data_IF_429447253990
#
_entry.id   IF_429447253990
#
_cell.length_a   1.000
_cell.length_b   1.000
_cell.length_c   1.000
_cell.angle_alpha   90.00
_cell.angle_beta   90.00
_cell.angle_gamma   90.00
#
_symmetry.space_group_name_H-M   'P 1'
#
loop_
_entity.id
_entity.type
_entity.pdbx_description
1 polymer ?
#
# COMPACT_ATOMS: atom_id res chain seq x y z
N UNK A 1 -13.85 5.64 -11.45
CA UNK A 1 -14.69 6.78 -11.91
C UNK A 1 -13.66 7.56 -12.33
N UNK A 2 -13.58 7.49 -13.45
CA UNK A 2 -12.50 8.69 -14.45
C UNK A 2 -13.08 10.21 -13.84
N UNK A 3 -11.93 10.57 -13.21
CA UNK A 3 -11.81 12.08 -12.58
C UNK A 3 -11.92 13.16 -13.85
N UNK A 4 -12.93 13.43 -15.12
CA UNK A 4 -12.70 14.57 -15.79
C UNK A 4 -12.30 15.45 -15.56
N UNK A 5 -11.35 15.92 -16.66
CA UNK A 5 -10.66 17.10 -15.60
C UNK A 5 -11.35 18.11 -16.93
N UNK A 6 -12.46 19.00 -16.22
CA UNK A 6 -12.88 19.28 -17.53
C UNK A 6 -11.85 20.81 -17.21
N UNK A 7 -11.60 21.74 -18.46
CA UNK A 7 -10.79 22.56 -18.57
C UNK A 7 -11.63 23.70 -18.46
N UNK A 8 -12.20 24.42 -17.12
CA UNK A 8 -13.41 25.51 -16.66
C UNK A 8 -12.52 26.84 -17.36
N UNK A 9 -13.42 27.08 -18.55
CA UNK A 9 -13.27 28.84 -18.59
C UNK A 9 -13.11 29.63 -17.41
N UNK A 10 -12.03 30.33 -17.19
CA UNK A 10 -11.88 31.25 -16.48
C UNK A 10 -12.84 32.67 -16.34
N UNK A 11 -13.44 32.80 -17.38
CA UNK A 11 -14.25 34.42 -17.69
C UNK A 11 -15.48 33.78 -17.72
N UNK A 12 -16.01 32.38 -17.09
CA UNK A 12 -17.58 31.57 -16.92
C UNK A 12 -17.36 31.99 -15.65
N UNK A 13 -18.55 32.32 -14.88
CA UNK A 13 -19.04 31.86 -13.55
C UNK A 13 -19.95 30.18 -13.74
N UNK A 14 -19.61 29.54 -12.80
CA UNK A 14 -20.19 27.77 -13.05
C UNK A 14 -20.49 27.87 -11.61
N UNK A 15 -22.08 26.95 -11.67
CA UNK A 15 -22.46 26.60 -10.32
C UNK A 15 -22.70 25.60 -10.81
N UNK A 16 -22.19 24.62 -9.70
CA UNK A 16 -22.06 23.36 -9.66
C UNK A 16 -22.95 22.57 -8.35
N UNK A 17 -23.86 21.82 -8.61
CA UNK A 17 -24.91 21.04 -7.95
C UNK A 17 -23.89 20.06 -6.97
N UNK A 18 -23.72 20.01 -5.88
CA UNK A 18 -23.15 19.18 -5.36
C UNK A 18 -24.58 18.22 -5.30
N UNK A 19 -25.06 16.99 -6.38
CA UNK A 19 -25.39 15.96 -6.35
C UNK A 19 -24.90 15.00 -5.17
N UNK A 20 -25.51 14.47 -4.28
CA UNK A 20 -24.88 13.57 -3.25
C UNK A 20 -25.61 11.93 -3.65
N UNK A 21 -24.38 11.41 -4.24
CA UNK A 21 -24.09 10.13 -4.25
C UNK A 21 -24.54 9.89 -3.40
N UNK A 22 -25.83 8.96 -2.93
CA UNK A 22 -25.96 8.39 -1.83
C UNK A 22 -25.34 6.48 -2.25
N UNK A 23 -23.99 6.43 -1.57
CA UNK A 23 -23.52 5.46 -1.46
C UNK A 23 -24.51 3.71 -0.82
N UNK A 24 -25.32 3.03 -1.79
CA UNK A 24 -25.95 2.30 -0.96
C UNK A 24 -25.09 1.17 -0.64
N UNK A 25 -24.30 0.51 0.40
CA UNK A 25 -23.88 -0.36 0.91
C UNK A 25 -23.64 -0.36 2.23
N UNK A 26 -22.99 -1.51 2.91
CA UNK A 26 -22.97 -1.42 4.20
C UNK A 26 -21.43 -1.46 4.46
N UNK A 27 -20.75 -0.70 5.33
CA UNK A 27 -20.03 -0.74 5.83
C UNK A 27 -19.47 -1.39 6.60
N UNK A 28 -17.90 -2.36 6.49
CA UNK A 28 -17.65 -3.19 7.15
C UNK A 28 -17.85 -2.79 9.13
N UNK A 29 -18.36 -4.47 9.66
CA UNK A 29 -18.27 -3.72 11.23
C UNK A 29 -16.80 -4.23 11.59
N UNK A 30 -16.82 -3.55 12.62
CA UNK A 30 -15.19 -3.53 13.25
C UNK A 30 -15.06 -4.75 14.05
N UNK A 31 -14.79 -5.51 12.90
CA UNK A 31 -14.57 -7.24 13.49
C UNK A 31 -13.57 -7.73 12.82
N UNK A 32 -12.28 -7.66 12.92
CA UNK A 32 -11.30 -8.46 12.63
C UNK A 32 -11.16 -10.05 12.46
N UNK A 33 -11.07 -10.22 11.13
CA UNK A 33 -11.14 -11.96 11.00
C UNK A 33 -9.76 -11.96 10.47
N UNK A 34 -8.85 -13.60 10.26
CA UNK A 34 -8.19 -13.71 9.02
C UNK A 34 -8.59 -14.38 8.41
N UNK A 35 -8.31 -13.29 6.81
CA UNK A 35 -8.82 -14.25 5.93
C UNK A 35 -8.78 -15.48 5.40
N UNK A 36 -9.80 -16.20 4.56
CA UNK A 36 -9.39 -17.73 4.04
C UNK A 36 -8.05 -17.26 3.40
N UNK A 37 -6.89 -18.37 3.66
CA UNK A 37 -5.81 -18.94 2.72
C UNK A 37 -6.13 -19.34 1.61
N UNK A 38 -5.41 -18.29 0.80
CA UNK A 38 -5.38 -18.29 -0.88
C UNK A 38 -4.75 -19.71 -1.02
N UNK A 39 -5.21 -20.73 -1.94
CA UNK A 39 -3.64 -21.51 -2.39
C UNK A 39 -2.99 -20.72 -3.27
N UNK A 40 -3.18 -19.93 -4.10
CA UNK A 40 -2.72 -19.32 -4.83
C UNK A 40 -2.22 -17.89 -4.68
N UNK A 41 -0.97 -17.50 -5.06
CA UNK A 41 -1.13 -16.06 -4.77
C UNK A 41 -0.09 -15.48 -6.01
N UNK A 42 -0.40 -14.18 -6.68
CA UNK A 42 0.27 -13.42 -7.78
C UNK A 42 1.13 -12.49 -7.33
N UNK A 43 1.80 -12.14 -8.11
CA UNK A 43 3.01 -10.67 -8.04
C UNK A 43 2.58 -9.88 -9.31
N UNK A 44 2.84 -8.96 -9.42
CA UNK A 44 2.05 -8.53 -11.08
C UNK A 44 3.48 -6.95 -10.96
N UNK A 45 4.25 -7.60 -11.78
CA UNK A 45 5.04 -6.57 -12.06
C UNK A 45 4.36 -5.13 -12.67
N UNK A 46 2.71 -5.39 -12.84
CA UNK A 46 2.52 -4.24 -14.23
C UNK A 46 1.68 -3.08 -12.42
N UNK A 47 2.02 -3.54 -11.10
CA UNK A 47 1.53 -2.80 -10.18
C UNK A 47 2.56 -1.70 -9.73
N UNK A 48 3.70 -1.79 -10.42
CA UNK A 48 4.89 -0.78 -10.22
C UNK A 48 4.94 -0.16 -11.37
N UNK A 49 4.70 1.16 -11.17
CA UNK A 49 4.69 2.08 -12.31
C UNK A 49 6.05 2.65 -12.50
N UNK A 50 6.47 2.18 -14.19
CA UNK A 50 7.75 2.91 -14.79
C UNK A 50 8.88 1.70 -14.45
N UNK A 51 8.52 0.72 -13.78
CA UNK A 51 9.61 -0.41 -14.12
C UNK A 51 9.74 -1.25 -15.38
N UNK A 52 10.71 -2.16 -15.43
CA UNK A 52 11.48 -2.87 -16.48
C UNK A 52 11.21 -4.09 -15.52
N UNK A 53 10.84 -5.48 -15.03
CA UNK A 53 10.82 -6.44 -14.64
C UNK A 53 11.67 -7.41 -15.55
N UNK A 54 13.10 -7.75 -14.72
CA UNK A 54 13.72 -8.92 -15.15
C UNK A 54 13.72 -9.61 -13.92
N UNK A 55 13.30 -11.00 -14.03
CA UNK A 55 12.97 -12.18 -13.53
C UNK A 55 14.55 -12.85 -12.06
N UNK A 56 14.26 -12.70 -10.96
CA UNK A 56 15.28 -13.54 -10.62
C UNK A 56 14.86 -14.96 -9.70
N UNK A 57 13.43 -15.24 -10.68
CA UNK A 57 13.03 -17.12 -9.86
C UNK A 57 12.67 -17.48 -11.59
N UNK A 58 12.51 -18.83 -11.84
CA UNK A 58 12.04 -19.74 -12.67
C UNK A 58 10.88 -20.10 -12.03
N UNK A 59 10.18 -21.03 -12.91
CA UNK A 59 9.13 -22.45 -13.01
C UNK A 59 9.75 -23.21 -12.00
N UNK A 60 9.50 -23.89 -10.96
CA UNK A 60 9.28 -24.98 -9.93
C UNK A 60 10.46 -24.32 -8.77
N UNK A 61 10.58 -23.09 -9.35
CA UNK A 61 11.96 -22.78 -7.51
C UNK A 61 11.10 -22.93 -6.26
N UNK A 62 11.84 -23.39 -5.38
CA UNK A 62 10.88 -22.92 -4.33
C UNK A 62 11.23 -21.81 -3.91
N UNK A 63 10.48 -20.94 -2.97
CA UNK A 63 10.94 -20.13 -2.41
C UNK A 63 10.29 -19.61 -1.04
N UNK A 64 10.67 -18.76 0.01
CA UNK A 64 10.55 -18.14 0.93
C UNK A 64 9.67 -16.82 1.27
N UNK A 65 8.95 -16.62 1.99
CA UNK A 65 8.55 -14.98 1.89
C UNK A 65 9.68 -13.93 2.09
N UNK A 66 9.69 -13.14 1.52
CA UNK A 66 10.71 -12.04 1.53
C UNK A 66 12.06 -12.74 0.02
N UNK A 67 12.15 -13.45 -0.25
CA UNK A 67 12.56 -13.56 -1.22
C UNK A 67 12.46 -12.76 -2.66
N UNK A 68 13.81 -12.59 -3.12
CA UNK A 68 13.21 -11.65 -4.56
C UNK A 68 12.99 -12.18 -5.79
N UNK A 69 11.72 -11.71 -6.41
CA UNK A 69 11.13 -12.71 -7.49
C UNK A 69 11.68 -11.83 -8.46
N UNK A 70 12.04 -10.46 -8.53
CA UNK A 70 12.34 -9.74 -9.75
C UNK A 70 12.69 -8.27 -8.78
N UNK A 71 13.78 -7.66 -10.07
CA UNK A 71 13.92 -6.66 -10.61
C UNK A 71 14.14 -5.48 -11.18
N UNK A 72 14.18 -4.09 -11.17
CA UNK A 72 14.04 -3.42 -12.18
C UNK A 72 15.37 -3.77 -13.09
N UNK A 73 15.26 -3.63 -14.31
CA UNK A 73 16.37 -3.94 -15.51
C UNK A 73 17.18 -2.82 -15.38
N UNK A 74 16.55 -1.64 -15.32
CA UNK A 74 17.53 0.08 -15.51
C UNK A 74 17.87 0.08 -14.21
N UNK A 75 17.60 -0.57 -12.68
CA UNK A 75 18.07 -0.25 -11.40
C UNK A 75 18.18 -1.64 -10.93
N UNK A 76 19.15 -2.53 -10.67
CA UNK A 76 19.31 -4.15 -10.32
C UNK A 76 19.26 -3.96 -8.92
N UNK A 77 18.90 -2.81 -8.28
CA UNK A 77 18.95 -2.78 -6.60
C UNK A 77 17.84 -2.67 -5.91
N UNK A 78 16.69 -2.03 -7.09
CA UNK A 78 15.54 -2.06 -6.73
C UNK A 78 14.71 -3.30 -7.11
N UNK A 79 14.66 -4.21 -6.44
CA UNK A 79 13.83 -5.52 -5.70
C UNK A 79 12.62 -5.55 -5.20
N UNK A 80 12.36 -6.45 -5.49
CA UNK A 80 10.95 -7.31 -5.22
C UNK A 80 10.70 -8.15 -5.07
N UNK A 81 10.21 -8.44 -3.25
CA UNK A 81 10.02 -9.89 -2.34
C UNK A 81 8.72 -10.24 -2.88
N UNK A 82 8.98 -11.72 -2.67
CA UNK A 82 7.70 -12.55 -2.25
C UNK A 82 6.60 -12.26 -1.22
N UNK A 83 5.47 -12.22 -1.20
CA UNK A 83 4.73 -12.05 0.00
C UNK A 83 4.49 -13.58 0.90
N UNK A 84 4.61 -14.60 0.10
CA UNK A 84 4.82 -16.13 0.27
C UNK A 84 5.46 -16.61 0.20
N UNK A 85 5.58 -17.73 1.27
CA UNK A 85 6.69 -18.92 1.00
C UNK A 85 5.91 -20.10 -0.10
N UNK A 86 6.74 -20.69 -1.19
CA UNK A 86 6.15 -21.39 -2.08
C UNK A 86 6.96 -22.28 -2.92
N UNK A 87 5.96 -22.52 -3.87
CA UNK A 87 6.65 -22.96 -5.00
C UNK A 87 6.41 -21.98 -6.79
N UNK A 88 6.80 -21.47 -7.14
CA UNK A 88 6.74 -20.63 -8.68
C UNK A 88 5.81 -21.92 -9.49
N UNK A 89 4.70 -21.74 -9.76
CA UNK A 89 4.15 -22.50 -10.47
C UNK A 89 4.13 -22.09 -12.06
N UNK A 90 4.05 -20.82 -12.36
CA UNK A 90 3.73 -20.22 -13.53
C UNK A 90 4.36 -18.48 -13.72
N UNK A 91 4.10 -18.16 -14.62
CA UNK A 91 4.92 -17.20 -14.91
C UNK A 91 4.56 -16.28 -16.12
N UNK A 92 3.19 -15.75 -16.07
CA UNK A 92 2.29 -15.16 -17.15
C UNK A 92 2.68 -14.13 -18.16
N UNK A 93 3.10 -14.45 -19.66
CA UNK A 93 3.99 -13.53 -20.05
C UNK A 93 2.60 -12.57 -21.48
N UNK A 94 2.66 -11.37 -21.55
CA UNK A 94 1.94 -10.91 -22.65
C UNK A 94 2.37 -10.73 -23.93
N UNK A 95 2.38 -9.78 -24.87
CA UNK A 95 2.69 -9.33 -25.87
C UNK A 95 4.34 -9.00 -25.50
N UNK A 96 5.00 -9.16 -26.43
CA UNK A 96 6.84 -8.96 -26.67
C UNK A 96 7.39 -9.70 -25.24
N UNK A 97 6.84 -10.97 -24.75
CA UNK A 97 7.35 -12.03 -23.52
C UNK A 97 7.05 -10.31 -22.31
N UNK A 98 6.58 -9.45 -22.26
CA UNK A 98 6.55 -9.07 -21.20
C UNK A 98 5.55 -9.76 -20.29
N UNK A 99 6.36 -9.74 -18.82
CA UNK A 99 5.85 -10.28 -17.28
C UNK A 99 4.72 -9.58 -16.94
N UNK A 100 3.90 -10.40 -17.06
CA UNK A 100 2.73 -9.79 -16.13
C UNK A 100 2.37 -10.27 -14.99
N UNK A 101 2.27 -11.41 -14.70
CA UNK A 101 2.18 -12.57 -13.25
C UNK A 101 2.82 -13.31 -13.11
N UNK A 102 3.29 -13.17 -12.00
CA UNK A 102 4.49 -14.78 -11.39
C UNK A 102 2.89 -15.11 -10.26
N UNK A 103 3.17 -16.59 -10.17
CA UNK A 103 2.28 -17.22 -9.69
C UNK A 103 2.60 -18.30 -8.65
N UNK A 104 2.53 -18.09 -7.30
CA UNK A 104 3.37 -19.16 -6.33
C UNK A 104 2.07 -19.84 -5.62
N UNK A 105 2.31 -21.26 -5.86
CA UNK A 105 1.38 -22.27 -5.01
C UNK A 105 1.94 -22.26 -3.60
N UNK A 106 1.17 -21.63 -2.62
CA UNK A 106 1.91 -21.07 -1.26
C UNK A 106 2.04 -22.63 -0.43
N UNK A 107 2.96 -22.65 0.41
CA UNK A 107 2.88 -23.33 1.39
C UNK A 107 1.63 -23.08 2.15
N UNK A 108 1.34 -24.20 2.92
CA UNK A 108 0.60 -24.50 4.26
C UNK A 108 0.82 -23.79 5.28
N UNK A 109 1.85 -24.14 5.55
CA UNK A 109 3.03 -22.93 6.85
C UNK A 109 4.05 -22.20 6.05
N UNK A 110 4.10 -20.79 6.45
CA UNK A 110 4.56 -19.91 5.83
C UNK A 110 6.01 -19.74 6.06
N UNK A 111 7.02 -19.68 5.79
CA UNK A 111 8.53 -19.73 6.58
C UNK A 111 8.90 -18.48 5.48
N UNK A 112 9.69 -17.50 6.67
CA UNK A 112 9.92 -16.28 6.29
C UNK A 112 11.45 -16.28 5.96
N UNK A 113 12.27 -15.79 5.34
CA UNK A 113 13.38 -15.30 4.74
C UNK A 113 14.06 -14.47 6.04
N UNK A 114 15.19 -14.99 7.41
CA UNK A 114 15.67 -14.10 7.81
C UNK A 114 16.93 -12.91 7.36
N UNK A 115 16.27 -11.70 7.30
CA UNK A 115 17.24 -10.76 6.28
C UNK A 115 18.50 -10.11 7.84
N UNK A 116 17.64 -10.41 8.72
CA UNK A 116 18.48 -9.60 10.36
C UNK A 116 17.77 -8.37 10.18
N UNK A 117 17.80 -7.91 11.61
CA UNK A 117 17.10 -6.68 12.00
C UNK A 117 18.06 -5.34 11.85
N UNK A 118 16.87 -3.99 11.09
CA UNK A 118 18.11 -2.91 10.87
C UNK A 118 18.87 -2.24 12.30
N UNK A 119 19.98 -2.28 12.46
CA UNK A 119 20.49 -1.66 13.83
C UNK A 119 19.68 -0.39 13.80
N UNK A 120 19.59 0.33 15.24
CA UNK A 120 19.22 1.54 15.96
C UNK A 120 20.04 2.38 15.43
N UNK A 121 21.29 2.72 15.47
CA UNK A 121 22.39 3.63 15.19
C UNK A 121 22.63 3.46 13.12
N UNK A 122 21.83 2.95 12.53
CA UNK A 122 21.82 3.21 11.28
C UNK A 122 21.77 4.08 10.98
N UNK A 123 22.76 4.61 9.58
CA UNK A 123 22.37 6.10 9.18
C UNK A 123 21.64 5.89 7.43
N UNK A 124 21.44 7.05 7.27
CA UNK A 124 20.72 7.18 5.73
C UNK A 124 21.05 5.85 4.97
N UNK A 125 22.31 6.01 4.56
CA UNK A 125 23.16 4.86 3.52
C UNK A 125 22.17 3.65 3.70
N UNK A 126 22.46 3.07 5.27
CA UNK A 126 22.57 1.83 5.60
C UNK A 126 21.10 1.78 5.64
N UNK A 127 20.40 2.34 5.69
CA UNK A 127 18.37 2.35 5.55
C UNK A 127 18.51 1.87 4.37
N UNK A 128 18.80 3.26 3.02
CA UNK A 128 18.61 2.88 1.82
C UNK A 128 18.92 1.29 1.44
N UNK A 129 20.14 0.85 1.58
CA UNK A 129 20.67 -0.26 1.37
C UNK A 129 20.07 -1.79 1.38
N UNK A 130 19.75 -1.45 3.31
CA UNK A 130 18.75 -2.85 3.47
C UNK A 130 17.22 -2.16 2.75
N UNK A 131 16.49 -1.57 2.40
CA UNK A 131 15.55 -1.72 1.95
C UNK A 131 15.02 -2.21 0.98
N UNK A 132 16.41 -1.80 0.50
CA UNK A 132 16.74 -1.63 -1.16
C UNK A 132 16.84 -4.10 -1.26
N UNK A 133 17.15 -4.11 -0.50
CA UNK A 133 17.92 -5.33 -0.18
C UNK A 133 17.22 -6.52 0.04
N UNK A 134 15.97 -5.91 0.65
CA UNK A 134 14.72 -6.75 1.16
C UNK A 134 13.64 -6.45 1.07
N UNK A 135 13.21 -5.64 -0.61
CA UNK A 135 12.54 -5.36 -0.92
C UNK A 135 11.35 -4.64 -0.66
N UNK A 136 12.08 -3.74 0.48
CA UNK A 136 10.82 -2.49 1.02
C UNK A 136 10.77 -1.62 0.20
N UNK A 137 11.83 -1.18 -0.60
CA UNK A 137 11.81 0.06 -0.98
C UNK A 137 10.31 0.63 -2.02
N UNK A 138 9.86 -0.60 -2.87
CA UNK A 138 8.92 -0.21 -3.37
C UNK A 138 7.31 0.46 -2.79
N UNK A 139 7.52 0.34 -1.47
CA UNK A 139 6.52 1.35 -0.36
C UNK A 139 6.66 2.70 0.04
N UNK A 140 7.62 2.72 -0.94
CA UNK A 140 8.08 4.44 -0.79
C UNK A 140 7.40 4.91 -1.60
N UNK A 141 6.95 5.56 -2.29
CA UNK A 141 6.40 6.41 -3.82
C UNK A 141 6.75 7.94 -3.26
N UNK A 142 7.01 8.31 -4.76
CA UNK A 142 7.52 9.76 -5.17
C UNK A 142 6.51 11.11 -5.84
N UNK A 143 6.37 11.38 -5.29
CA UNK A 143 5.52 12.41 -5.92
C UNK A 143 6.22 13.83 -6.73
N UNK A 144 5.85 14.26 -8.24
CA UNK A 144 4.00 14.29 -8.31
C UNK A 144 3.41 12.99 -9.23
N UNK A 145 4.66 12.25 -9.58
CA UNK A 145 4.17 11.67 -10.50
C UNK A 145 4.12 9.63 -10.17
N UNK A 146 3.78 9.77 -8.63
CA UNK A 146 3.38 8.45 -8.29
C UNK A 146 4.26 7.52 -8.61
N UNK A 147 5.48 7.71 -8.83
CA UNK A 147 6.52 6.37 -9.24
C UNK A 147 7.26 5.79 -8.00
N UNK A 148 7.88 4.88 -7.76
CA UNK A 148 8.81 4.37 -6.92
C UNK A 148 9.49 5.55 -6.72
N UNK A 149 10.11 5.56 -5.20
CA UNK A 149 11.01 6.86 -4.41
C UNK A 149 12.16 6.18 -5.47
N UNK A 150 13.05 7.68 -6.21
CA UNK A 150 14.03 7.41 -5.96
C UNK A 150 15.12 8.06 -5.00
N UNK A 151 15.68 6.74 -4.76
CA UNK A 151 16.97 6.55 -3.24
C UNK A 151 18.10 7.45 -3.85
N UNK A 152 18.19 7.92 -4.74
CA UNK A 152 19.96 8.67 -4.87
C UNK A 152 19.30 10.15 -4.49
N UNK A 153 17.99 10.41 -4.81
CA UNK A 153 17.62 11.64 -4.29
C UNK A 153 16.99 11.85 -2.84
N UNK A 154 17.13 13.13 -2.21
CA UNK A 154 16.37 13.75 -0.76
C UNK A 154 15.02 14.40 -0.99
N UNK A 155 13.76 13.40 -0.76
CA UNK A 155 12.65 14.33 -0.61
C UNK A 155 12.76 15.71 0.58
N UNK A 156 11.95 16.50 -0.55
CA UNK A 156 11.65 17.91 0.93
C UNK A 156 10.99 17.43 1.83
N UNK A 157 9.84 16.76 1.91
CA UNK A 157 9.29 16.24 2.97
C UNK A 157 8.57 14.66 2.69
N UNK A 158 8.63 13.80 3.83
CA UNK A 158 7.63 12.49 3.84
C UNK A 158 6.05 12.88 4.06
N UNK A 159 5.00 12.18 3.47
CA UNK A 159 3.84 12.24 3.66
C UNK A 159 3.25 10.98 4.24
N UNK A 160 2.27 10.74 5.34
CA UNK A 160 1.16 10.08 5.32
C UNK A 160 -0.13 9.84 5.76
N UNK A 161 -0.89 9.82 4.43
CA UNK A 161 -2.50 9.36 5.36
C UNK A 161 -2.84 8.71 6.40
N UNK A 162 -3.31 8.78 7.46
CA UNK A 162 -3.81 8.06 8.78
C UNK A 162 -5.07 8.43 8.67
N UNK A 163 -5.61 9.41 7.61
CA UNK A 163 -7.10 9.31 7.72
C UNK A 163 -7.88 9.01 6.17
N UNK A 164 -8.69 8.14 5.98
CA UNK A 164 -9.12 7.81 4.49
C UNK A 164 -10.88 8.61 4.49
N UNK A 165 -11.24 9.29 3.84
CA UNK A 165 -12.20 9.44 3.76
C UNK A 165 -12.78 9.23 2.27
N UNK A 166 -12.43 8.37 1.60
CA UNK A 166 -13.24 7.49 0.71
C UNK A 166 -14.95 6.93 0.88
N UNK A 167 -15.42 6.71 0.68
CA UNK A 167 -16.52 5.36 0.98
C UNK A 167 -16.27 3.94 1.10
N UNK A 168 -16.67 3.92 2.25
CA UNK A 168 -16.56 2.22 2.40
C UNK A 168 -15.22 1.59 2.70
N UNK A 169 -14.51 2.43 2.46
CA UNK A 169 -12.60 2.46 2.55
C UNK A 169 -12.45 1.75 3.89
N UNK A 170 -11.42 1.41 4.01
CA UNK A 170 -10.88 0.94 5.16
C UNK A 170 -10.29 2.06 6.78
N UNK A 171 -11.72 1.75 7.56
CA UNK A 171 -11.02 2.80 8.39
C UNK A 171 -9.58 2.43 9.59
N UNK A 172 -8.85 3.18 9.16
CA UNK A 172 -7.47 3.14 9.34
C UNK A 172 -7.00 3.02 10.66
N UNK A 173 -7.51 4.04 11.61
CA UNK A 173 -7.67 3.94 13.41
C UNK A 173 -8.15 2.23 13.63
N UNK A 174 -8.84 1.50 12.83
CA UNK A 174 -9.05 0.57 13.49
C UNK A 174 -7.98 -0.79 12.82
N UNK A 175 -7.25 -0.37 11.44
CA UNK A 175 -6.98 -1.52 11.35
C UNK A 175 -5.31 -1.34 12.02
N UNK A 176 -4.71 -0.41 12.18
CA UNK A 176 -3.65 0.30 12.95
C UNK A 176 -3.77 0.10 14.13
N UNK A 177 -4.58 0.41 15.05
CA UNK A 177 -4.65 -0.12 16.62
C UNK A 177 -3.43 -0.98 17.39
N UNK A 178 -3.02 -1.78 16.71
CA UNK A 178 -2.38 -2.67 17.15
C UNK A 178 -0.80 -2.75 16.81
N UNK A 179 -0.40 -1.41 16.37
CA UNK A 179 0.59 -1.39 15.44
C UNK A 179 1.94 -0.78 15.40
N UNK A 180 1.73 0.09 17.17
CA UNK A 180 2.54 1.15 17.49
C UNK A 180 4.41 1.24 16.94
N UNK A 181 4.34 -0.05 17.65
CA UNK A 181 6.15 -0.57 17.45
C UNK A 181 6.29 -0.60 15.86
N UNK A 182 5.55 -0.69 14.80
CA UNK A 182 5.68 -0.80 13.83
C UNK A 182 6.16 0.05 13.25
N UNK A 183 5.05 1.36 13.84
CA UNK A 183 4.80 2.60 12.69
C UNK A 183 6.07 3.38 13.28
N UNK A 184 6.30 3.59 14.54
CA UNK A 184 7.45 3.96 15.32
C UNK A 184 8.70 3.80 14.77
N UNK A 185 8.96 2.61 14.57
CA UNK A 185 10.17 1.65 14.06
C UNK A 185 9.89 2.67 12.23
N UNK A 186 9.05 2.54 11.62
CA UNK A 186 9.42 3.26 10.24
C UNK A 186 9.30 3.94 10.24
N UNK A 187 8.39 4.96 11.00
CA UNK A 187 9.21 6.92 11.38
C UNK A 187 10.03 7.28 11.27
N UNK A 188 10.87 6.41 12.51
CA UNK A 188 12.02 6.82 12.92
C UNK A 188 13.05 6.65 11.94
N UNK A 189 12.79 5.53 10.90
CA UNK A 189 13.97 5.44 9.60
C UNK A 189 13.51 6.54 8.87
N UNK A 190 12.14 6.72 8.60
CA UNK A 190 11.98 7.87 7.66
C UNK A 190 12.40 9.08 7.69
N UNK A 191 11.90 9.45 8.80
CA UNK A 191 12.97 11.30 9.71
C UNK A 191 14.26 11.05 9.12
N UNK A 192 15.56 9.98 8.78
CA UNK A 192 16.51 10.40 8.52
C UNK A 192 16.51 10.21 6.94
N UNK A 193 15.75 9.87 6.08
CA UNK A 193 15.35 9.72 4.68
C UNK A 193 15.20 11.31 4.14
N UNK A 194 14.59 11.86 5.02
CA UNK A 194 14.47 13.27 4.67
C UNK A 194 15.26 14.53 5.79
N UNK A 195 15.52 15.56 4.63
CA UNK A 195 15.63 16.94 5.75
C UNK A 195 14.72 17.93 5.90
N UNK A 196 13.14 17.06 5.57
CA UNK A 196 12.19 18.00 6.12
C UNK A 196 11.35 16.67 7.67
N UNK A 197 10.31 16.65 7.41
CA UNK A 197 9.74 16.28 8.68
C UNK A 197 8.60 14.94 7.72
N UNK A 198 8.67 14.31 8.79
CA UNK A 198 7.13 13.07 8.62
C UNK A 198 6.32 13.69 9.06
N UNK A 199 5.06 14.03 7.69
CA UNK A 199 4.17 14.99 7.92
C UNK A 199 2.75 13.29 7.88
N UNK A 200 1.78 14.10 8.93
CA UNK A 200 0.77 12.67 8.85
C UNK A 200 -0.65 13.37 9.05
N UNK A 201 -1.54 13.37 8.34
CA UNK A 201 -2.82 13.53 9.00
C UNK A 201 -3.87 12.32 9.53
N UNK A 202 -4.62 13.02 10.32
CA UNK A 202 -5.44 11.74 10.80
C UNK A 202 -7.05 13.12 10.77
N UNK A 203 -7.69 12.37 11.20
CA UNK A 203 -9.56 12.83 11.28
C UNK A 203 -9.73 13.49 12.71
N UNK A 204 -9.87 14.45 12.50
CA UNK A 204 -9.60 15.67 13.98
C UNK A 204 -10.51 15.11 15.34
N UNK A 205 -11.50 13.92 15.07
CA UNK A 205 -11.85 13.71 16.05
C UNK A 205 -11.72 12.28 16.43
N UNK A 206 -10.84 11.82 15.69
CA UNK A 206 -10.49 10.23 15.69
C UNK A 206 -9.46 10.24 16.96
N UNK A 207 -9.61 8.77 17.44
CA UNK A 207 -8.49 8.37 18.63
C UNK A 207 -7.33 7.40 18.07
N UNK A 208 -6.84 8.15 16.54
CA UNK A 208 -5.76 7.68 15.94
C UNK A 208 -4.62 7.17 16.93
N UNK A 209 -4.18 5.71 16.74
CA UNK A 209 -2.94 5.49 16.93
C UNK A 209 -1.33 6.75 16.88
N UNK A 210 -1.63 7.31 15.71
CA UNK A 210 -0.52 8.20 15.19
C UNK A 210 -0.56 9.59 16.43
N UNK A 211 -1.16 10.03 16.89
CA UNK A 211 -1.21 10.79 18.28
C UNK A 211 0.18 9.92 19.54
N UNK A 212 -0.01 8.88 19.18
CA UNK A 212 1.02 8.22 20.49
C UNK A 212 2.35 7.76 19.76
N UNK A 213 2.43 8.38 18.37
CA UNK A 213 3.61 8.26 17.83
C UNK A 213 4.84 9.63 17.67
N UNK A 214 6.31 9.54 18.30
CA UNK A 214 6.94 10.27 17.96
C UNK A 214 7.60 10.97 16.68
N UNK A 215 8.25 11.94 16.79
CA UNK A 215 9.07 12.71 15.45
C UNK A 215 8.21 12.68 14.40
N UNK A 216 6.52 12.95 14.96
CA UNK A 216 5.77 13.28 13.29
C UNK A 216 5.56 14.80 13.71
N UNK A 217 5.03 15.24 12.47
CA UNK A 217 3.95 16.51 12.29
C UNK A 217 2.71 16.21 11.49
N UNK A 218 1.35 16.12 12.53
CA UNK A 218 0.46 15.72 13.15
C UNK A 218 -0.39 16.90 13.03
N UNK A 219 -1.24 16.61 11.61
CA UNK A 219 -2.54 17.77 10.96
C UNK A 219 -4.03 17.03 11.24
N UNK A 220 -4.73 17.26 11.88
CA UNK A 220 -6.18 17.17 11.74
C UNK A 220 -6.91 17.70 10.91
N UNK A 221 -7.54 16.50 10.57
CA UNK A 221 -8.16 16.66 8.83
C UNK A 221 -9.73 16.68 9.10
N UNK A 222 -10.80 17.41 8.42
CA UNK A 222 -12.19 17.21 8.54
C UNK A 222 -12.48 17.65 7.02
N UNK A 223 -13.81 16.99 6.13
CA UNK A 223 -14.51 17.26 5.44
C UNK A 223 -14.32 15.84 4.52
N UNK A 224 -15.46 16.52 3.63
CA UNK A 224 -15.62 15.46 2.78
C UNK A 224 -14.90 14.82 1.75
N UNK A 225 -14.83 14.06 0.36
CA UNK A 225 -13.94 13.43 0.01
C UNK A 225 -13.40 14.42 -0.78
N UNK A 226 -12.17 14.67 -1.20
CA UNK A 226 -10.94 14.18 -0.85
C UNK A 226 -10.14 14.69 0.54
N UNK A 227 -10.60 15.15 1.47
CA UNK A 227 -9.98 15.59 2.26
C UNK A 227 -8.99 14.45 3.03
N UNK A 228 -8.56 13.49 2.92
CA UNK A 228 -8.10 12.46 3.67
C UNK A 228 -7.12 11.64 2.31
N UNK A 229 -6.98 12.75 0.86
CA UNK A 229 -6.05 11.77 0.55
C UNK A 229 -4.76 12.65 0.51
N UNK A 230 -3.32 11.77 0.57
CA UNK A 230 -2.25 12.52 0.64
C UNK A 230 -2.21 13.63 -0.17
N UNK A 231 -2.59 13.77 -1.59
CA UNK A 231 -2.45 14.68 -1.86
C UNK A 231 -2.72 16.23 -2.05
N UNK A 232 -3.84 16.50 -1.06
CA UNK A 232 -4.68 17.08 -0.41
C UNK A 232 -3.79 18.00 0.85
N UNK A 233 -3.37 16.12 1.78
CA UNK A 233 -1.79 16.91 2.79
C UNK A 233 -1.42 17.65 2.22
N UNK A 234 -0.24 17.66 1.08
CA UNK A 234 0.90 17.84 0.41
C UNK A 234 0.42 19.23 -0.34
N UNK A 235 -0.68 19.54 -0.48
CA UNK A 235 -1.10 20.70 -1.30
C UNK A 235 -0.81 22.03 -0.44
N UNK A 236 -1.49 21.21 1.19
CA UNK A 236 -1.56 22.65 1.72
C UNK A 236 -0.26 22.22 2.68
N UNK A 237 0.38 21.61 2.93
CA UNK A 237 1.36 21.61 3.95
C UNK A 237 2.75 21.92 3.32
N UNK A 238 3.27 21.13 2.58
CA UNK A 238 4.19 21.83 1.68
C UNK A 238 4.19 21.42 0.34
N UNK A 239 3.61 22.34 -0.63
CA UNK A 239 3.10 22.01 -2.04
C UNK A 239 4.62 21.82 -2.63
N UNK A 240 4.65 20.92 -3.88
CA UNK A 240 5.41 20.12 -4.60
C UNK A 240 5.64 21.59 -5.79
N UNK A 241 6.76 22.30 -5.47
CA UNK A 241 7.11 22.81 -7.08
C UNK A 241 8.01 22.35 -8.00
N UNK A 242 8.15 23.10 -9.08
CA UNK A 242 8.93 22.49 -10.24
C UNK A 242 10.30 22.30 -9.45
N UNK A 243 10.70 21.15 -9.80
CA UNK A 243 11.95 20.62 -9.35
C UNK A 243 12.24 19.97 -8.20
N UNK A 244 10.89 20.08 -7.23
CA UNK A 244 10.97 19.49 -5.61
C UNK A 244 10.10 18.09 -6.04
N UNK A 245 10.41 16.94 -4.72
CA UNK A 245 9.87 16.21 -4.45
C UNK A 245 9.10 15.98 -3.65
N UNK A 246 8.36 15.06 -3.42
CA UNK A 246 7.91 14.68 -1.59
C UNK A 246 7.55 12.88 -1.92
N UNK A 247 8.26 12.56 -0.76
CA UNK A 247 8.06 11.25 -0.73
C UNK A 247 6.51 10.61 0.05
N UNK A 248 5.55 9.67 -0.26
CA UNK A 248 4.53 9.11 0.29
C UNK A 248 4.67 7.79 0.59
N UNK A 249 4.02 7.27 1.60
CA UNK A 249 4.09 5.74 2.11
C UNK A 249 2.68 5.82 2.79
N UNK A 250 2.24 4.83 2.62
CA UNK A 250 0.47 4.21 3.08
C UNK A 250 0.63 3.49 4.23
N UNK A 251 0.09 4.64 5.30
CA UNK A 251 -0.32 4.07 6.48
C UNK A 251 0.00 2.54 7.16
N UNK A 252 -0.78 1.49 6.28
CA UNK A 252 -0.52 0.12 6.50
C UNK A 252 0.98 -0.79 5.68
N UNK A 253 2.30 0.50 4.71
CA UNK A 253 3.33 0.07 4.52
C UNK A 253 3.92 0.48 5.35
N UNK A 254 4.03 0.86 6.11
CA UNK A 254 4.36 1.57 7.49
C UNK A 254 4.59 0.39 8.16
N UNK A 255 3.13 -0.50 8.61
CA UNK A 255 3.49 -1.45 9.33
C UNK A 255 4.41 -2.45 9.19
N UNK A 256 4.12 -2.94 7.78
CA UNK A 256 5.16 -3.81 6.72
C UNK A 256 6.63 -3.44 7.22
N UNK A 257 7.11 -2.63 6.97
CA UNK A 257 8.35 -1.83 6.89
C UNK A 257 9.13 -1.51 8.29
N UNK A 258 8.15 -1.73 9.55
CA UNK A 258 8.31 -1.79 10.58
C UNK A 258 8.84 -3.11 11.16
N UNK A 259 7.75 -3.89 10.80
CA UNK A 259 8.01 -5.44 11.17
C UNK A 259 9.29 -5.86 10.55
N UNK A 260 9.93 -5.14 9.18
CA UNK A 260 10.93 -5.88 8.17
C UNK A 260 12.35 -5.31 9.17
N UNK A 261 12.08 -4.07 9.72
CA UNK A 261 12.85 -3.38 10.70
C UNK A 261 13.32 -4.36 12.21
N UNK A 262 12.23 -4.40 12.55
CA UNK A 262 12.22 -5.35 14.08
C UNK A 262 12.50 -6.85 13.77
N UNK A 263 11.73 -7.34 12.83
CA UNK A 263 11.83 -8.80 13.09
C UNK A 263 13.39 -9.28 11.57
N UNK A 264 13.58 -8.74 10.70
CA UNK A 264 14.40 -9.23 9.88
C UNK A 264 13.31 -10.09 8.58
N UNK A 265 12.10 -10.08 8.87
CA UNK A 265 11.04 -10.61 8.18
C UNK A 265 9.74 -10.13 7.54
N UNK A 266 9.59 -10.68 6.01
CA UNK A 266 8.83 -9.66 5.47
C UNK A 266 7.65 -10.31 5.19
N UNK A 267 6.55 -10.01 6.16
CA UNK A 267 5.60 -10.29 6.40
C UNK A 267 3.88 -9.22 5.82
N UNK A 268 4.27 -9.43 4.58
CA UNK A 268 3.39 -8.73 3.49
C UNK A 268 1.62 -9.17 4.26
N UNK A 269 1.47 -8.47 4.87
CA UNK A 269 0.06 -8.54 5.35
C UNK A 269 -0.58 -7.30 5.73
N UNK A 270 -1.78 -7.28 5.08
CA UNK A 270 -3.03 -6.03 5.10
C UNK A 270 -4.23 -6.32 5.57
N UNK A 271 -4.95 -5.80 6.41
CA UNK A 271 -6.13 -5.32 6.99
C UNK A 271 -7.05 -4.71 5.94
N UNK A 272 -7.88 -5.35 4.70
CA UNK A 272 -9.02 -4.87 4.03
C UNK A 272 -10.14 -4.82 4.68
N UNK A 273 -10.96 -4.06 4.19
CA UNK A 273 -12.53 -3.93 4.57
C UNK A 273 -13.07 -4.15 3.57
N UNK A 274 -13.86 -5.49 3.44
CA UNK A 274 -14.81 -6.03 2.86
C UNK A 274 -16.13 -5.47 2.95
N UNK A 275 -16.56 -4.64 1.76
CA UNK A 275 -17.75 -3.65 2.09
C UNK A 275 -18.50 -4.04 1.08
N UNK A 276 -20.12 -3.24 0.64
CA UNK A 276 -20.62 -3.24 -0.58
C UNK A 276 -21.79 -3.42 -0.46
N UNK A 277 -23.02 -3.25 -1.19
CA UNK A 277 -24.08 -3.44 -0.99
C UNK A 277 -24.19 -5.16 -1.70
N UNK A 278 -23.18 -5.78 -2.33
CA UNK A 278 -23.34 -7.38 -2.77
C UNK A 278 -23.15 -7.99 -1.75
N UNK A 279 -22.70 -7.56 -0.87
CA UNK A 279 -21.80 -8.30 0.64
C UNK A 279 -22.31 -8.86 1.70
N UNK A 280 -22.74 -10.06 2.15
CA UNK A 280 -23.71 -10.28 2.87
C UNK A 280 -23.24 -10.35 4.37
N UNK A 281 -21.96 -10.24 5.02
CA UNK A 281 -21.71 -10.25 6.20
C UNK A 281 -20.11 -9.19 5.93
N UNK A 282 -20.30 -7.66 5.99
CA UNK A 282 -19.42 -6.93 6.12
C UNK A 282 -18.37 -7.37 7.24
N UNK A 283 -16.93 -7.11 7.01
CA UNK A 283 -16.10 -7.07 7.98
C UNK A 283 -14.88 -6.86 7.51
N UNK A 284 -13.86 -6.75 8.86
CA UNK A 284 -12.21 -6.33 8.50
C UNK A 284 -11.55 -7.90 8.20
N UNK A 285 -10.84 -8.29 6.76
CA UNK A 285 -10.15 -9.60 7.04
C UNK A 285 -8.47 -9.08 6.75
N UNK A 286 -7.91 -9.91 7.78
CA UNK A 286 -6.31 -9.74 7.41
C UNK A 286 -6.19 -10.57 6.71
N UNK A 287 -5.38 -9.94 5.00
CA UNK A 287 -4.96 -10.65 4.24
C UNK A 287 -3.81 -10.83 3.93
N UNK A 288 -3.16 -11.47 3.42
CA UNK A 288 -1.34 -11.53 2.95
C UNK A 288 -1.84 -10.58 1.39
N UNK A 289 -0.65 -9.87 1.04
CA UNK A 289 -0.61 -9.26 -0.32
C UNK A 289 -0.36 -10.56 -1.47
N UNK A 290 -1.45 -10.26 -2.62
CA UNK A 290 -1.24 -11.06 -4.10
C UNK A 290 -1.99 -12.74 -3.82
N UNK A 291 -3.21 -12.50 -2.42
CA UNK A 291 -4.12 -13.12 -2.61
C UNK A 291 -5.22 -13.36 -3.38
N UNK A 292 -5.73 -14.52 -3.61
CA UNK A 292 -6.84 -14.35 -4.93
C UNK A 292 -8.04 -14.17 -4.07
N UNK A 293 -8.68 -13.15 -5.09
CA UNK A 293 -9.72 -12.14 -4.73
C UNK A 293 -10.68 -13.17 -4.41
N UNK A 294 -10.90 -14.36 -4.62
CA UNK A 294 -12.30 -15.84 -4.34
C UNK A 294 -12.08 -16.03 -3.31
N UNK A 295 -11.04 -15.93 -2.72
CA UNK A 295 -11.19 -16.54 -1.26
C UNK A 295 -11.21 -15.41 -0.45
N UNK A 296 -10.92 -14.30 -0.19
CA UNK A 296 -11.96 -13.04 0.30
C UNK A 296 -13.07 -12.85 0.30
N UNK A 297 -13.70 -12.85 -1.23
CA UNK A 297 -15.32 -12.98 -1.58
C UNK A 297 -15.86 -14.44 -1.05
N UNK A 298 -15.18 -15.72 -0.82
CA UNK A 298 -16.07 -17.04 -0.61
C UNK A 298 -17.09 -16.78 0.11
N UNK A 299 -18.20 -17.17 -0.42
CA UNK A 299 -19.95 -17.71 -0.19
C UNK A 299 -20.26 -16.34 0.59
N UNK A 300 -19.68 -15.10 0.71
CA UNK A 300 -19.85 -13.57 1.06
C UNK A 300 -20.54 -12.87 0.09
N UNK A 301 -20.96 -13.24 -0.89
CA UNK A 301 -21.55 -12.42 -2.28
C UNK A 301 -22.69 -12.99 -1.68
N UNK A 302 -24.28 -11.97 -2.13
CA UNK A 302 -25.40 -11.94 -2.44
C UNK A 302 -25.22 -11.89 -4.08
N UNK A 303 -26.15 -13.21 -4.75
CA UNK A 303 -26.51 -13.07 -5.95
C UNK A 303 -24.84 -12.75 -6.85
N UNK A 304 -24.05 -13.82 -7.53
CA UNK A 304 -23.08 -13.76 -8.27
C UNK A 304 -23.97 -13.50 -10.03
N UNK A 305 -24.69 -12.48 -10.46
CA UNK A 305 -25.38 -11.77 -11.07
C UNK A 305 -23.93 -11.49 -11.93
N UNK A 306 -23.75 -11.56 -13.04
CA UNK A 306 -23.03 -11.02 -14.11
C UNK A 306 -22.44 -9.48 -14.18
N UNK A 307 -23.34 -8.91 -13.21
CA UNK A 307 -23.56 -7.38 -13.08
C UNK A 307 -22.38 -6.80 -11.83
N UNK A 308 -22.52 -7.69 -11.14
CA UNK A 308 -21.40 -7.49 -10.11
C UNK A 308 -20.11 -6.86 -10.13
N UNK A 309 -19.74 -5.76 -9.72
CA UNK A 309 -18.29 -5.41 -10.02
C UNK A 309 -17.80 -5.62 -8.63
N UNK A 310 -16.53 -5.78 -8.64
CA UNK A 310 -15.52 -5.96 -7.53
C UNK A 310 -14.42 -4.99 -7.54
N UNK A 311 -14.45 -4.04 -6.90
CA UNK A 311 -13.68 -3.07 -7.28
C UNK A 311 -12.80 -2.73 -5.70
N UNK A 312 -11.38 -2.17 -6.39
CA UNK A 312 -10.14 -2.44 -4.96
C UNK A 312 -10.43 -0.86 -4.61
N UNK A 313 -10.46 -0.12 -3.54
CA UNK A 313 -10.33 0.98 -3.40
C UNK A 313 -9.07 1.10 -2.10
N UNK A 314 -8.40 2.39 -2.43
CA UNK A 314 -7.40 2.74 -1.71
C UNK A 314 -6.18 1.72 -1.47
N UNK A 315 -6.39 0.91 -0.69
CA UNK A 315 -4.92 0.10 0.17
C UNK A 315 -5.13 -0.87 -0.88
N UNK A 316 -6.51 -1.71 -1.79
CA UNK A 316 -5.86 -2.66 -2.39
C UNK A 316 -6.04 -2.41 -3.69
N UNK A 317 -5.66 -1.15 -4.00
CA UNK A 317 -5.42 -0.78 -5.64
C UNK A 317 -3.96 -1.85 -6.43
N UNK A 318 -3.88 -2.27 -5.58
CA UNK A 318 -2.45 -3.50 -6.02
C UNK A 318 -2.73 -5.24 -6.42
N UNK A 319 -4.00 -4.97 -6.32
CA UNK A 319 -4.62 -6.75 -5.58
C UNK A 319 -5.73 -6.80 -7.02
N UNK A 320 -6.16 -6.25 -7.91
CA UNK A 320 -7.13 -6.81 -8.91
C UNK A 320 -6.75 -6.25 -10.52
N UNK A 321 -6.40 -6.43 -11.45
CA UNK A 321 -7.42 -7.09 -12.57
C UNK A 321 -7.46 -8.32 -13.10
#
# INVERSE_FOLDING_TARGET
>A
GRMALFYLNPEKDYEFEIIPVNYMGYEAKKVLEPAPKSKFYSVEPSDFHGINPKLNVKISDNILAGDILFYDKSDELLKFASPVSGQITEIIRGEKRKILSIKILADENQVFKNSGCLKTSANKDDIIEFLLSVGCWPFIMQRPYAIIANYKSSPKSIFVSGYSSEPLSADLDFTLKDNRKEIQAAVSILNKLTEGKVNVSIEKSSDSIFREINDIELYNVSGPHPSGNVGSLINKVDPVNKGESVWTVSAQDLVIIGNMILTGEFKAERIVSLSGSSIESPKYLKATIGCQIDSITNNNIHNLNNNNRIESKGLVQRFID
#
